data_IF_659178781204
#
_entry.id   IF_659178781204
#
_cell.length_a   1.000
_cell.length_b   1.000
_cell.length_c   1.000
_cell.angle_alpha   90.00
_cell.angle_beta   90.00
_cell.angle_gamma   90.00
#
_symmetry.space_group_name_H-M   'P 1'
#
loop_
_entity.id
_entity.type
_entity.pdbx_description
1 polymer ?
#
# COMPACT_ATOMS: atom_id res chain seq x y z
N UNK A 1 1.10 15.80 30.66
CA UNK A 1 2.85 15.82 29.37
C UNK A 1 2.55 14.42 28.55
N UNK A 2 1.83 13.06 29.27
CA UNK A 2 1.86 12.11 28.25
C UNK A 2 1.07 12.22 26.98
N UNK A 3 -0.07 12.63 27.22
CA UNK A 3 -1.32 12.55 25.84
C UNK A 3 -1.08 13.45 24.94
N UNK A 4 0.68 14.50 24.86
CA UNK A 4 0.98 14.87 23.78
C UNK A 4 1.65 14.05 22.88
N UNK A 5 2.76 13.41 23.84
CA UNK A 5 3.23 12.42 23.06
C UNK A 5 2.99 11.24 22.34
N UNK A 6 1.89 10.60 22.74
CA UNK A 6 1.14 9.59 21.90
C UNK A 6 0.44 10.27 20.56
N UNK A 7 -0.09 11.74 21.14
CA UNK A 7 -0.60 12.25 19.72
C UNK A 7 0.60 12.70 18.38
N UNK A 8 1.82 12.95 18.88
CA UNK A 8 3.06 12.99 17.99
C UNK A 8 3.92 11.82 17.57
N UNK A 9 3.30 10.68 18.43
CA UNK A 9 4.02 9.58 18.20
C UNK A 9 2.97 8.94 16.83
N UNK A 10 1.66 8.95 16.94
CA UNK A 10 0.72 9.04 15.89
C UNK A 10 0.48 9.67 14.68
N UNK A 11 0.62 10.95 14.54
CA UNK A 11 1.07 11.44 13.51
C UNK A 11 2.08 11.47 12.85
N UNK A 12 3.57 10.85 13.44
CA UNK A 12 4.74 10.20 12.67
C UNK A 12 4.49 9.04 12.45
N UNK A 13 3.63 7.77 12.57
CA UNK A 13 3.27 6.69 12.27
C UNK A 13 2.20 6.76 10.89
N UNK A 14 1.46 7.83 10.92
CA UNK A 14 0.21 8.09 9.60
C UNK A 14 1.33 8.76 8.61
N UNK A 15 2.29 9.72 8.97
CA UNK A 15 2.92 10.43 7.88
C UNK A 15 3.65 9.20 7.64
N UNK A 16 4.66 8.18 7.75
CA UNK A 16 5.47 7.16 7.52
C UNK A 16 4.83 6.39 6.62
N UNK A 17 3.19 6.13 7.34
CA UNK A 17 2.35 5.06 6.04
C UNK A 17 1.99 6.00 4.83
N UNK A 18 1.63 6.92 5.13
CA UNK A 18 1.52 7.90 3.45
C UNK A 18 2.71 8.11 2.74
N UNK A 19 4.15 7.82 3.55
CA UNK A 19 5.47 7.45 2.75
C UNK A 19 5.61 6.19 1.48
N UNK A 20 5.32 5.52 2.50
CA UNK A 20 5.63 3.92 2.22
C UNK A 20 4.48 3.80 0.87
N UNK A 21 3.21 4.50 1.24
CA UNK A 21 2.30 4.50 0.03
C UNK A 21 2.63 5.20 -1.12
N UNK A 22 3.13 5.99 -0.83
CA UNK A 22 3.65 6.68 -2.57
C UNK A 22 4.59 6.42 -3.03
N UNK A 23 5.31 5.94 -2.47
CA UNK A 23 6.66 5.25 -2.92
C UNK A 23 6.04 3.96 -3.65
N UNK A 24 5.09 2.99 -3.01
CA UNK A 24 5.04 1.68 -3.79
C UNK A 24 3.82 2.16 -4.84
N UNK A 25 3.28 3.29 -4.89
CA UNK A 25 2.15 3.84 -6.59
C UNK A 25 3.27 4.59 -7.12
N UNK A 26 4.91 5.17 -6.91
CA UNK A 26 5.17 5.46 -7.65
C UNK A 26 6.49 4.06 -8.27
N UNK A 27 6.98 2.90 -7.91
CA UNK A 27 7.24 2.07 -8.21
C UNK A 27 6.36 0.96 -8.60
N UNK A 28 5.27 0.93 -8.79
CA UNK A 28 4.12 0.81 -9.47
C UNK A 28 4.71 1.32 -10.79
N UNK A 29 3.98 2.57 -10.74
CA UNK A 29 3.82 3.24 -12.52
C UNK A 29 5.14 3.42 -13.21
N UNK A 30 6.56 3.27 -12.08
CA UNK A 30 7.63 3.32 -13.06
C UNK A 30 8.06 2.08 -13.20
N UNK A 31 7.33 1.14 -12.74
CA UNK A 31 7.24 -0.68 -13.48
C UNK A 31 6.24 -0.71 -14.77
N UNK A 32 5.37 -0.44 -14.67
CA UNK A 32 4.27 -0.25 -15.58
C UNK A 32 5.21 0.56 -16.96
N UNK A 33 5.58 1.97 -16.58
CA UNK A 33 6.44 2.76 -17.57
C UNK A 33 7.98 2.09 -18.37
N UNK A 34 8.48 1.13 -17.45
CA UNK A 34 9.69 0.88 -18.11
C UNK A 34 9.54 -0.49 -18.57
N UNK A 35 9.03 -1.31 -17.87
CA UNK A 35 8.64 -2.73 -18.59
C UNK A 35 7.68 -2.99 -19.65
N UNK A 36 6.78 -2.06 -19.44
CA UNK A 36 5.02 -1.90 -20.47
C UNK A 36 4.45 -3.20 -19.69
N UNK A 37 4.53 -4.08 -18.82
CA UNK A 37 4.40 -4.49 -18.25
C UNK A 37 3.48 -4.23 -16.84
N UNK A 38 2.21 -4.61 -16.53
CA UNK A 38 1.42 -4.23 -15.03
C UNK A 38 2.59 -4.74 -13.91
N UNK A 39 2.80 -4.85 -12.33
CA UNK A 39 3.08 -4.79 -11.58
C UNK A 39 2.66 -6.27 -11.55
N UNK A 40 1.44 -6.84 -11.40
CA UNK A 40 0.87 -8.09 -11.52
C UNK A 40 2.20 -9.07 -12.34
N UNK A 41 1.90 -9.18 -13.95
CA UNK A 41 2.90 -9.50 -14.64
C UNK A 41 4.50 -9.43 -14.13
N UNK A 42 4.93 -8.67 -13.45
CA UNK A 42 6.33 -8.47 -13.12
C UNK A 42 6.58 -9.63 -11.81
N UNK A 43 5.10 -9.39 -10.80
CA UNK A 43 5.64 -10.19 -9.93
C UNK A 43 4.74 -11.74 -10.04
N UNK A 44 4.50 -11.98 -11.11
CA UNK A 44 4.30 -13.70 -11.80
C UNK A 44 4.81 -13.76 -12.24
N UNK A 45 6.17 -13.02 -13.03
CA UNK A 45 7.34 -13.74 -13.72
C UNK A 45 8.32 -13.70 -12.14
N UNK A 46 8.62 -12.86 -11.15
CA UNK A 46 9.04 -12.72 -10.27
C UNK A 46 8.86 -14.16 -9.26
N UNK A 47 7.70 -14.40 -9.22
CA UNK A 47 7.30 -15.62 -7.94
C UNK A 47 7.18 -16.80 -9.08
N UNK A 48 7.02 -17.00 -10.36
CA UNK A 48 7.16 -18.54 -10.98
C UNK A 48 5.71 -18.85 -10.98
N UNK A 49 4.85 -18.25 -9.78
CA UNK A 49 3.48 -18.87 -10.00
C UNK A 49 2.33 -18.15 -10.77
N UNK A 50 1.50 -19.01 -11.23
CA UNK A 50 0.73 -18.39 -12.06
C UNK A 50 0.06 -17.04 -11.52
N UNK A 51 -0.61 -16.40 -12.52
CA UNK A 51 -0.56 -14.77 -11.99
C UNK A 51 -2.91 -15.19 -11.65
N UNK A 52 -2.98 -16.09 -11.88
CA UNK A 52 -4.37 -16.72 -11.18
C UNK A 52 -4.41 -16.80 -9.85
N UNK A 53 -3.21 -17.05 -9.21
CA UNK A 53 -3.22 -17.20 -7.73
C UNK A 53 -2.92 -15.80 -6.76
N UNK A 54 -1.77 -14.86 -7.84
CA UNK A 54 -1.53 -13.84 -7.65
C UNK A 54 -2.21 -12.59 -7.83
N UNK A 55 -3.61 -12.90 -8.24
CA UNK A 55 -4.48 -12.03 -8.75
C UNK A 55 -5.30 -12.03 -7.34
N UNK A 56 -5.83 -13.07 -6.37
CA UNK A 56 -6.44 -12.83 -4.87
C UNK A 56 -5.83 -12.10 -3.99
N UNK A 57 -4.38 -12.53 -3.99
CA UNK A 57 -3.24 -11.48 -2.98
C UNK A 57 -3.58 -9.64 -3.26
N UNK A 58 -3.65 -9.73 -4.73
CA UNK A 58 -3.64 -8.52 -4.79
C UNK A 58 -4.89 -7.98 -5.06
N UNK A 59 -5.48 -8.10 -5.48
CA UNK A 59 -6.74 -7.67 -5.31
C UNK A 59 -7.21 -7.16 -3.67
N UNK A 60 -7.38 -8.22 -2.94
CA UNK A 60 -7.08 -8.30 -1.46
C UNK A 60 -6.45 -6.91 -0.96
N UNK A 61 -4.82 -6.71 -1.12
CA UNK A 61 -4.26 -5.65 -1.01
C UNK A 61 -4.40 -4.56 -1.56
N UNK A 62 -5.33 -4.32 -3.12
CA UNK A 62 -5.82 -3.18 -3.88
C UNK A 62 -7.06 -2.93 -2.86
N UNK A 63 -8.10 -3.96 -2.63
CA UNK A 63 -9.40 -3.72 -1.64
C UNK A 63 -8.66 -2.98 -0.41
N UNK A 64 -7.90 -3.71 0.48
CA UNK A 64 -7.26 -3.65 1.68
C UNK A 64 -6.91 -1.98 1.89
N UNK A 65 -5.83 -1.20 0.69
CA UNK A 65 -5.61 0.08 0.52
C UNK A 65 -6.78 0.81 0.56
N UNK A 66 -7.36 0.78 -0.47
CA UNK A 66 -8.53 1.35 -0.70
C UNK A 66 -9.49 1.43 0.66
N UNK A 67 -10.07 0.40 1.44
CA UNK A 67 -11.02 0.33 2.41
C UNK A 67 -9.86 1.03 3.52
N UNK A 68 -8.96 1.24 3.59
CA UNK A 68 -7.76 1.81 4.52
C UNK A 68 -7.77 3.40 4.50
N UNK A 69 -7.66 3.77 2.99
CA UNK A 69 -7.84 4.91 2.61
C UNK A 69 -8.98 5.94 2.56
N UNK A 70 -10.52 4.99 2.79
CA UNK A 70 -11.95 5.42 2.66
C UNK A 70 -11.95 5.69 4.19
N UNK A 71 -11.53 4.51 4.78
CA UNK A 71 -12.44 4.65 6.09
C UNK A 71 -12.06 5.47 6.69
N UNK A 72 -12.81 6.62 7.29
CA UNK A 72 -12.16 7.51 8.33
C UNK A 72 -11.47 7.01 9.50
N UNK A 73 -10.20 7.08 9.59
CA UNK A 73 -10.03 6.86 10.96
C UNK A 73 -10.48 7.17 12.13
N UNK A 74 -11.71 6.33 12.81
CA UNK A 74 -12.84 6.84 13.85
C UNK A 74 -11.93 6.93 14.82
N UNK A 75 -10.76 7.85 15.09
CA UNK A 75 -10.49 8.60 16.26
C UNK A 75 -11.42 8.91 17.12
N UNK A 76 -12.25 7.91 17.94
CA UNK A 76 -12.99 8.18 19.46
C UNK A 76 -11.22 8.58 20.75
N UNK A 77 -11.64 9.51 21.05
CA UNK A 77 -11.20 10.12 21.73
C UNK A 77 -10.65 8.96 23.20
#
# INVERSE_FOLDING_TARGET
MRAREEIQKRKAISERNRRIAGLGSAAALTGLAMWGQDMMSMLGDLTGLPIEEVDFAVYFMACFLVVHTVLPKSYRA
#
